data_IF_361263339607
#
_entry.id   IF_361263339607
#
_cell.length_a   1.000
_cell.length_b   1.000
_cell.length_c   1.000
_cell.angle_alpha   90.00
_cell.angle_beta   90.00
_cell.angle_gamma   90.00
#
_symmetry.space_group_name_H-M   'P 1'
#
loop_
_entity.id
_entity.type
_entity.pdbx_description
1 polymer ?
#
# COMPACT_ATOMS: atom_id res chain seq x y z
N UNK A 1 0.01 -5.62 -6.21
CA UNK A 1 0.12 -4.17 -6.82
C UNK A 1 0.84 -3.72 -7.10
N UNK A 2 1.47 -3.51 -5.68
CA UNK A 2 2.73 -2.79 -5.37
C UNK A 2 4.20 -3.44 -5.26
N UNK A 3 5.44 -2.37 -5.73
CA UNK A 3 6.24 -3.22 -5.45
C UNK A 3 6.99 -2.48 -4.28
N UNK A 4 7.94 -3.00 -3.62
CA UNK A 4 8.30 -2.71 -2.11
C UNK A 4 7.82 -2.38 -1.03
N UNK A 5 6.95 -3.87 -1.25
CA UNK A 5 5.77 -3.93 0.03
C UNK A 5 6.00 -5.11 1.18
N UNK A 6 4.97 -4.57 2.12
CA UNK A 6 5.83 -5.34 3.84
C UNK A 6 4.57 -6.60 3.56
N UNK A 7 3.74 -7.01 2.65
CA UNK A 7 2.35 -7.73 2.64
C UNK A 7 3.11 -9.07 2.29
N UNK A 8 2.19 -10.12 2.35
CA UNK A 8 2.71 -12.00 2.30
C UNK A 8 2.84 -11.46 0.56
N UNK A 9 3.17 -12.68 0.46
CA UNK A 9 3.53 -13.07 -1.13
C UNK A 9 2.15 -13.84 -1.62
N UNK A 10 1.58 -14.26 -0.52
CA UNK A 10 -0.12 -14.79 -1.10
C UNK A 10 -0.79 -13.68 -1.01
N UNK A 11 -0.61 -12.40 -0.62
CA UNK A 11 -1.79 -11.74 -1.01
C UNK A 11 -1.50 -10.78 -1.96
N UNK A 12 -3.31 -10.70 -2.80
CA UNK A 12 -3.41 -10.61 -3.90
C UNK A 12 -4.67 -9.40 -4.03
N UNK A 13 -5.24 -9.05 -5.22
CA UNK A 13 -6.96 -8.14 -5.18
C UNK A 13 -7.63 -9.12 -6.10
N UNK A 14 -7.47 -10.38 -6.07
CA UNK A 14 -8.09 -11.34 -7.10
C UNK A 14 -9.48 -11.31 -7.00
N UNK A 15 -9.76 -11.54 -5.74
CA UNK A 15 -11.10 -11.59 -5.35
C UNK A 15 -11.87 -10.31 -5.31
N UNK A 16 -11.11 -9.55 -5.01
CA UNK A 16 -11.93 -7.99 -4.74
C UNK A 16 -12.38 -7.51 -6.40
N UNK A 17 -10.99 -7.46 -6.89
CA UNK A 17 -11.03 -7.26 -8.49
C UNK A 17 -12.61 -7.51 -9.32
N UNK A 18 -12.42 -9.19 -9.02
CA UNK A 18 -13.42 -10.33 -9.62
C UNK A 18 -14.71 -9.95 -9.22
N UNK A 19 -15.08 -9.23 -7.81
CA UNK A 19 -16.12 -8.58 -7.20
C UNK A 19 -16.86 -7.23 -8.05
N UNK A 20 -15.40 -6.31 -8.18
CA UNK A 20 -15.61 -5.02 -9.07
C UNK A 20 -15.95 -5.40 -10.22
N UNK A 21 -15.39 -6.26 -10.85
CA UNK A 21 -16.19 -6.47 -12.65
C UNK A 21 -17.21 -7.10 -12.56
N UNK A 22 -17.99 -7.53 -11.18
CA UNK A 22 -19.36 -8.04 -11.53
C UNK A 22 -19.93 -6.98 -10.74
N UNK A 23 -20.00 -5.74 -10.92
CA UNK A 23 -20.54 -4.65 -10.53
C UNK A 23 -20.57 -4.20 -8.77
N UNK A 24 -19.49 -4.90 -8.08
CA UNK A 24 -19.51 -4.18 -6.74
C UNK A 24 -18.52 -3.01 -7.10
N UNK A 25 -18.80 -1.92 -6.54
CA UNK A 25 -17.94 -0.45 -6.36
C UNK A 25 -16.78 -0.99 -6.05
N UNK A 26 -15.51 0.29 -5.81
CA UNK A 26 -14.39 0.65 -5.63
C UNK A 26 -14.09 1.51 -5.00
N UNK A 27 -14.19 1.59 -3.74
CA UNK A 27 -13.99 2.70 -2.75
C UNK A 27 -12.39 3.71 -2.71
N UNK A 28 -12.35 4.36 -2.70
CA UNK A 28 -11.20 5.12 -2.46
C UNK A 28 -9.86 4.52 -2.59
N UNK A 29 -9.64 4.12 -4.23
CA UNK A 29 -8.30 3.14 -4.16
C UNK A 29 -7.48 3.84 -4.27
N UNK A 30 -7.11 5.34 -4.38
CA UNK A 30 -5.23 5.81 -4.08
C UNK A 30 -5.60 5.97 -2.51
N UNK A 31 -6.12 5.77 -1.69
CA UNK A 31 -5.68 5.41 -0.52
C UNK A 31 -4.81 4.59 -0.38
N UNK A 32 -3.70 4.75 0.30
CA UNK A 32 -2.63 3.60 0.66
C UNK A 32 -1.94 4.24 1.59
N UNK A 33 -1.39 3.20 2.68
CA UNK A 33 -0.59 3.64 3.71
C UNK A 33 0.91 2.95 3.46
N UNK A 34 1.91 4.06 3.82
CA UNK A 34 3.19 3.59 4.11
C UNK A 34 3.58 3.17 5.92
N UNK A 35 4.75 2.61 5.68
CA UNK A 35 5.26 1.86 6.69
C UNK A 35 6.78 2.60 6.87
N UNK A 36 7.27 3.09 7.67
CA UNK A 36 8.39 3.96 7.45
C UNK A 36 9.53 3.37 8.10
N UNK A 37 9.82 2.03 8.42
CA UNK A 37 10.49 1.23 9.19
C UNK A 37 10.70 -0.18 8.75
N UNK A 38 11.07 -0.11 7.68
CA UNK A 38 10.88 -1.37 6.75
C UNK A 38 12.75 -1.42 6.74
N UNK A 39 13.15 -2.64 6.92
CA UNK A 39 14.15 -3.10 6.24
C UNK A 39 14.63 -2.70 4.78
N UNK A 40 15.50 -2.52 4.25
CA UNK A 40 15.28 -2.07 2.69
C UNK A 40 15.52 -3.29 1.35
N UNK A 41 15.29 -2.65 0.23
CA UNK A 41 16.13 -4.22 -0.11
C UNK A 41 17.39 -4.17 -0.70
N UNK A 42 17.81 -5.42 -0.97
CA UNK A 42 19.31 -5.70 -0.68
C UNK A 42 19.81 -6.05 -2.67
N UNK A 43 18.36 -5.55 -3.65
CA UNK A 43 18.64 -5.94 -4.87
C UNK A 43 17.50 -5.41 -5.64
N UNK A 44 17.60 -5.36 -7.02
CA UNK A 44 16.38 -5.00 -7.67
C UNK A 44 15.59 -6.03 -7.75
N UNK A 45 15.68 -7.92 -7.45
CA UNK A 45 14.97 -8.55 -7.24
C UNK A 45 14.12 -8.72 -5.97
N UNK A 46 14.32 -7.80 -5.08
CA UNK A 46 13.47 -8.26 -4.07
C UNK A 46 11.77 -7.17 -4.38
N UNK A 47 10.94 -7.66 -3.72
CA UNK A 47 10.00 -6.56 -3.84
C UNK A 47 9.42 -6.59 -2.54
N UNK A 48 9.61 -7.51 -1.65
CA UNK A 48 8.90 -7.26 -0.93
C UNK A 48 10.28 -6.93 0.61
N UNK A 49 9.63 -6.02 1.48
CA UNK A 49 10.57 -5.23 2.72
C UNK A 49 9.86 -6.29 3.63
N UNK A 50 10.99 -6.27 4.65
CA UNK A 50 10.76 -6.57 6.29
C UNK A 50 9.91 -5.41 7.01
N UNK A 51 9.12 -5.72 7.35
CA UNK A 51 8.82 -4.67 8.66
C UNK A 51 9.12 -4.55 10.10
N UNK A 52 9.54 -3.57 10.07
CA UNK A 52 10.02 -3.29 11.67
C UNK A 52 9.02 -2.59 12.29
N UNK A 53 8.74 -2.78 13.29
CA UNK A 53 8.09 -2.42 14.66
C UNK A 53 8.42 -0.55 14.44
N UNK A 54 6.77 0.05 14.29
CA UNK A 54 7.58 1.70 14.58
C UNK A 54 7.79 1.81 15.92
N UNK A 55 7.48 1.15 16.62
CA UNK A 55 8.10 1.55 18.40
C UNK A 55 9.40 1.67 18.24
N UNK A 56 10.42 1.37 17.16
CA UNK A 56 11.51 1.57 17.20
C UNK A 56 12.22 3.55 17.57
N UNK A 57 10.96 4.00 16.64
CA UNK A 57 11.19 5.64 17.10
C UNK A 57 10.79 6.10 18.05
N UNK A 58 10.56 5.06 19.03
CA UNK A 58 10.30 5.85 20.15
C UNK A 58 11.19 6.46 20.99
N UNK A 59 12.28 5.60 21.14
CA UNK A 59 13.68 5.83 21.26
C UNK A 59 15.16 5.65 20.65
N UNK A 60 15.01 4.94 19.07
CA UNK A 60 15.82 5.49 18.05
C UNK A 60 15.68 6.95 17.42
N UNK A 61 16.66 7.65 17.03
CA UNK A 61 16.84 8.33 16.21
C UNK A 61 17.18 8.77 14.43
N UNK A 62 16.66 9.21 13.76
CA UNK A 62 16.63 9.26 12.06
C UNK A 62 17.88 10.05 11.99
N UNK A 63 18.38 9.82 10.71
CA UNK A 63 19.42 10.59 10.48
C UNK A 63 19.93 10.02 9.15
N UNK A 64 20.45 10.92 8.18
CA UNK A 64 21.45 11.00 7.57
C UNK A 64 22.79 11.45 7.23
N UNK A 65 23.45 11.65 6.51
CA UNK A 65 24.43 12.16 6.58
C UNK A 65 24.29 13.80 6.16
N UNK A 66 25.08 14.87 6.22
CA UNK A 66 24.89 15.70 5.56
C UNK A 66 25.61 16.32 4.37
N UNK A 67 26.38 15.39 3.88
CA UNK A 67 27.42 15.05 2.52
C UNK A 67 26.20 14.34 1.80
N UNK A 68 26.08 14.70 0.52
CA UNK A 68 25.41 13.68 -0.23
C UNK A 68 26.70 12.51 -0.84
N UNK A 69 25.84 11.45 -0.95
CA UNK A 69 26.96 10.15 -1.74
C UNK A 69 27.81 9.87 -0.81
N UNK A 70 27.85 10.02 0.54
CA UNK A 70 28.36 9.68 1.53
C UNK A 70 28.43 7.97 1.97
N UNK A 71 29.96 7.50 1.75
CA UNK A 71 30.10 5.98 1.63
C UNK A 71 30.68 5.82 2.94
N UNK A 72 31.24 6.32 4.15
CA UNK A 72 31.74 6.00 4.98
C UNK A 72 30.81 5.54 5.85
N UNK A 73 31.52 4.64 6.76
CA UNK A 73 30.95 3.66 7.96
C UNK A 73 29.84 4.57 8.80
N UNK A 74 29.19 4.57 9.65
CA UNK A 74 27.96 5.64 10.27
C UNK A 74 28.91 5.50 11.54
N UNK A 75 30.03 4.72 11.98
CA UNK A 75 30.97 5.28 12.56
C UNK A 75 31.89 6.27 12.57
N UNK A 76 32.27 6.07 11.59
CA UNK A 76 33.10 7.18 11.01
C UNK A 76 32.50 8.51 10.49
N UNK A 77 30.97 8.96 10.52
CA UNK A 77 30.72 10.24 10.00
C UNK A 77 30.61 10.58 11.74
N UNK A 78 30.79 12.26 12.35
CA UNK A 78 31.02 12.57 13.03
C UNK A 78 29.14 13.30 13.25
N UNK A 79 29.14 13.63 15.12
CA UNK A 79 27.84 13.87 15.15
C UNK A 79 27.49 14.83 14.68
N UNK A 80 28.29 16.44 14.30
CA UNK A 80 27.97 17.23 13.50
C UNK A 80 27.69 17.25 11.94
N UNK A 81 28.08 16.17 11.40
CA UNK A 81 28.39 15.56 9.85
C UNK A 81 26.73 15.09 10.29
N UNK A 82 25.89 14.65 10.70
CA UNK A 82 24.66 14.07 11.04
C UNK A 82 23.04 15.24 10.56
N UNK A 83 22.44 14.72 9.75
CA UNK A 83 21.21 15.30 9.29
C UNK A 83 20.25 14.86 10.42
N UNK A 84 19.46 15.49 11.67
CA UNK A 84 18.48 14.36 11.90
C UNK A 84 17.54 15.50 11.34
N UNK A 85 16.91 15.07 10.44
CA UNK A 85 16.40 15.68 9.67
C UNK A 85 14.53 16.17 9.87
N UNK A 86 14.17 15.23 10.13
CA UNK A 86 12.78 14.65 10.81
C UNK A 86 12.67 15.87 12.40
N UNK A 87 13.81 15.68 12.97
CA UNK A 87 13.99 16.75 14.60
C UNK A 87 13.74 18.00 13.85
N UNK A 88 14.77 18.46 12.65
CA UNK A 88 15.09 19.61 12.62
C UNK A 88 13.70 20.33 11.98
N UNK A 89 13.26 19.40 11.26
CA UNK A 89 12.01 19.89 10.07
C UNK A 89 10.62 19.47 11.08
N UNK A 90 10.02 18.89 11.93
CA UNK A 90 9.70 18.71 12.97
C UNK A 90 9.45 19.08 14.47
N UNK A 91 10.25 19.68 15.10
CA UNK A 91 10.20 19.88 16.31
C UNK A 91 9.79 19.71 17.49
N UNK A 92 8.12 19.68 17.18
CA UNK A 92 7.18 18.86 18.04
C UNK A 92 7.16 18.13 18.50
N UNK A 93 7.26 17.16 17.14
CA UNK A 93 7.02 15.57 16.78
C UNK A 93 8.43 14.94 16.75
N UNK A 94 9.60 15.48 16.02
CA UNK A 94 11.12 14.95 16.04
C UNK A 94 10.16 13.17 15.32
N UNK A 95 11.08 12.40 15.65
CA UNK A 95 11.32 11.06 15.22
C UNK A 95 9.61 10.06 15.00
N UNK A 96 8.36 11.24 16.01
CA UNK A 96 7.71 10.51 16.23
C UNK A 96 6.31 11.05 15.63
N UNK A 97 6.73 12.14 14.28
CA UNK A 97 5.83 12.48 13.23
C UNK A 97 5.06 11.40 12.41
N UNK A 98 4.02 11.36 11.93
CA UNK A 98 3.30 10.31 11.68
C UNK A 98 3.50 9.50 10.04
N UNK A 99 3.53 8.31 10.51
CA UNK A 99 3.98 7.51 8.90
C UNK A 99 4.19 7.77 7.44
N UNK A 100 3.30 8.78 7.27
CA UNK A 100 3.11 9.68 5.81
C UNK A 100 4.18 10.37 5.89
N UNK A 101 4.37 11.94 6.65
CA UNK A 101 5.49 12.22 6.94
C UNK A 101 6.39 11.21 7.31
N UNK A 102 6.71 10.79 8.01
CA UNK A 102 8.45 10.09 8.36
C UNK A 102 8.36 9.22 6.92
N UNK A 103 7.44 8.73 6.09
CA UNK A 103 8.44 8.00 4.91
C UNK A 103 8.25 8.97 3.74
N UNK A 104 8.00 10.45 3.45
CA UNK A 104 7.72 10.80 2.55
C UNK A 104 9.32 11.54 3.14
N UNK A 105 9.66 12.23 3.63
CA UNK A 105 10.79 13.05 4.17
C UNK A 105 11.75 11.68 4.05
N UNK A 106 11.56 10.39 4.53
CA UNK A 106 13.04 9.24 4.32
C UNK A 106 13.10 9.25 2.49
N UNK A 107 12.18 9.18 2.04
CA UNK A 107 12.23 8.98 0.23
C UNK A 107 12.63 10.19 -0.24
N UNK A 108 12.13 11.44 0.03
CA UNK A 108 13.05 12.97 -0.13
C UNK A 108 14.54 13.05 -0.17
N UNK A 109 14.89 12.43 1.25
CA UNK A 109 16.18 12.05 1.72
C UNK A 109 17.27 11.67 0.57
N UNK A 110 16.74 10.60 0.66
CA UNK A 110 17.74 9.57 -0.46
C UNK A 110 17.44 9.96 -1.96
N UNK A 111 16.06 10.32 -2.61
CA UNK A 111 16.48 11.29 -3.89
C UNK A 111 16.87 12.16 -4.09
N UNK A 112 17.54 13.07 -3.00
CA UNK A 112 18.54 13.71 -3.25
C UNK A 112 19.63 13.79 -3.40
N UNK A 113 19.66 12.22 -2.80
CA UNK A 113 21.36 11.97 -2.74
C UNK A 113 22.06 11.72 -1.16
N UNK A 114 21.33 11.90 -0.30
CA UNK A 114 21.72 11.59 1.39
C UNK A 114 21.33 10.12 1.49
N UNK A 115 20.94 9.08 1.11
CA UNK A 115 20.33 7.79 1.33
C UNK A 115 22.03 7.26 1.17
N UNK A 116 21.58 6.26 2.38
CA UNK A 116 22.50 5.26 2.71
C UNK A 116 22.48 3.76 2.00
N UNK A 117 23.65 3.05 2.35
CA UNK A 117 23.83 1.57 1.98
C UNK A 117 23.54 1.47 0.30
N UNK A 118 24.23 0.25 0.38
CA UNK A 118 24.57 -0.48 -1.32
C UNK A 118 23.47 0.35 -2.42
N UNK A 119 22.29 0.29 -1.92
CA UNK A 119 21.24 0.75 -2.80
C UNK A 119 20.71 2.21 -2.60
N UNK A 120 21.44 2.93 -2.25
CA UNK A 120 21.09 4.64 -1.35
C UNK A 120 19.64 4.41 -1.17
N UNK A 121 18.72 3.34 -1.10
CA UNK A 121 17.43 3.48 -0.77
C UNK A 121 17.73 2.87 0.68
N UNK A 122 18.29 4.00 2.11
CA UNK A 122 18.12 3.82 3.54
C UNK A 122 18.56 4.96 3.76
N UNK A 123 17.81 4.80 5.23
CA UNK A 123 17.89 6.09 6.40
C UNK A 123 18.58 5.43 7.53
N UNK A 124 19.28 6.00 8.57
CA UNK A 124 19.80 5.28 9.84
C UNK A 124 18.85 5.52 10.81
N UNK A 125 18.54 4.83 11.36
CA UNK A 125 17.98 4.68 13.03
C UNK A 125 18.99 3.96 13.70
N UNK A 126 19.20 5.18 14.72
CA UNK A 126 20.46 4.80 15.58
C UNK A 126 19.63 5.00 17.13
N UNK A 127 20.17 3.79 17.89
CA UNK A 127 19.78 3.73 19.29
C UNK A 127 21.42 3.96 20.08
N UNK A 128 21.97 4.87 19.53
CA UNK A 128 23.31 5.07 20.30
C UNK A 128 22.92 5.89 21.37
N UNK A 129 22.23 6.67 21.23
CA UNK A 129 22.05 8.07 22.25
C UNK A 129 20.53 7.20 23.38
N UNK A 130 20.06 6.29 23.19
CA UNK A 130 18.80 5.74 23.72
C UNK A 130 19.55 4.45 24.81
N UNK A 131 20.90 3.42 24.52
CA UNK A 131 21.68 2.62 24.94
C UNK A 131 22.85 3.96 26.27
N UNK A 132 22.90 4.76 25.81
CA UNK A 132 23.65 5.31 26.63
C UNK A 132 22.79 6.44 27.85
N UNK A 133 21.32 6.67 27.81
CA UNK A 133 20.84 6.88 28.48
C UNK A 133 19.98 6.31 29.55
N UNK A 134 19.54 4.99 28.84
CA UNK A 134 18.33 4.13 29.42
C UNK A 134 19.62 2.79 29.75
N UNK A 135 20.43 2.37 29.10
CA UNK A 135 21.03 1.40 29.28
C UNK A 135 20.76 0.24 28.72
N UNK A 136 22.10 -0.38 28.05
CA UNK A 136 21.75 -1.87 27.18
C UNK A 136 20.93 -2.62 27.31
N UNK A 137 20.28 -3.17 28.93
CA UNK A 137 19.25 -3.77 29.51
C UNK A 137 18.20 -3.37 29.01
N UNK A 138 17.44 -2.24 29.61
CA UNK A 138 16.16 -1.46 29.33
C UNK A 138 16.12 -1.31 27.76
N UNK A 139 16.70 -1.28 26.95
CA UNK A 139 16.68 -1.00 25.34
C UNK A 139 16.53 -2.62 24.87
N UNK A 140 17.42 -3.54 25.41
CA UNK A 140 16.89 -4.89 24.88
C UNK A 140 15.79 -5.84 25.66
N UNK A 141 15.47 -5.22 26.72
CA UNK A 141 14.02 -5.41 27.45
C UNK A 141 12.54 -4.69 26.35
N UNK A 142 13.09 -3.94 25.85
CA UNK A 142 12.11 -3.28 24.48
C UNK A 142 12.12 -3.60 23.56
N UNK A 143 13.62 -3.88 23.13
CA UNK A 143 13.55 -4.31 21.57
C UNK A 143 14.27 -5.30 20.98
N UNK A 144 14.93 -6.14 22.22
CA UNK A 144 15.38 -6.90 21.87
C UNK A 144 15.90 -8.10 20.63
N UNK A 145 14.19 -8.70 20.60
CA UNK A 145 13.62 -9.26 19.79
C UNK A 145 13.36 -8.82 18.27
N UNK A 146 13.47 -7.40 18.28
CA UNK A 146 13.42 -7.19 16.88
C UNK A 146 14.78 -6.91 16.31
N UNK A 147 15.62 -6.54 17.65
CA UNK A 147 17.32 -6.43 17.16
C UNK A 147 18.03 -7.24 16.89
N UNK A 148 17.53 -8.39 17.28
CA UNK A 148 17.82 -10.21 17.09
C UNK A 148 17.38 -10.56 15.74
N UNK A 149 15.90 -10.11 15.06
CA UNK A 149 15.35 -10.50 13.67
C UNK A 149 16.50 -9.57 13.13
N UNK A 150 16.65 -8.34 12.66
CA UNK A 150 17.36 -7.63 11.87
C UNK A 150 18.78 -8.43 11.80
N UNK A 151 19.69 -8.25 12.68
CA UNK A 151 20.65 -9.13 12.59
C UNK A 151 20.70 -10.12 11.89
N UNK A 152 19.66 -11.12 12.22
CA UNK A 152 19.65 -11.87 11.97
C UNK A 152 19.54 -11.91 10.00
N UNK A 153 18.33 -10.91 9.89
CA UNK A 153 17.97 -10.48 8.16
C UNK A 153 19.82 -9.90 7.29
N UNK A 154 20.23 -8.77 8.67
CA UNK A 154 21.10 -7.87 8.00
C UNK A 154 22.36 -8.10 8.17
N UNK A 155 23.15 -9.29 9.03
CA UNK A 155 23.93 -9.23 9.57
C UNK A 155 24.39 -8.48 10.47
N UNK A 156 24.04 -7.10 10.50
CA UNK A 156 24.23 -5.82 11.43
C UNK A 156 24.12 -5.81 12.80
N UNK A 157 24.82 -5.89 13.95
CA UNK A 157 24.02 -5.49 15.20
C UNK A 157 23.45 -4.32 15.40
N UNK A 158 22.20 -3.90 15.91
CA UNK A 158 21.99 -2.75 16.20
C UNK A 158 22.36 -1.92 17.24
N UNK A 159 23.13 -2.57 18.34
CA UNK A 159 23.60 -2.63 19.72
C UNK A 159 24.71 -1.65 19.41
N UNK A 160 25.50 -1.70 18.53
CA UNK A 160 26.85 -0.99 18.11
C UNK A 160 26.64 0.00 16.37
N UNK A 161 25.78 -0.60 15.19
CA UNK A 161 25.52 -0.21 14.41
C UNK A 161 24.34 0.24 14.25
N UNK A 162 24.09 1.68 13.37
CA UNK A 162 22.33 2.35 13.90
C UNK A 162 21.96 0.89 12.31
N UNK A 163 20.36 0.56 12.33
CA UNK A 163 19.54 0.25 11.52
C UNK A 163 19.95 0.73 10.25
N UNK A 164 19.55 0.65 9.09
CA UNK A 164 19.12 0.39 8.22
C UNK A 164 18.07 0.57 7.68
N UNK A 165 16.94 1.94 7.46
CA UNK A 165 15.39 1.70 7.17
C UNK A 165 14.76 2.16 6.16
N UNK A 166 14.09 1.95 5.35
CA UNK A 166 13.32 2.62 4.43
C UNK A 166 11.59 2.49 4.15
N UNK A 167 10.70 3.30 3.66
CA UNK A 167 9.51 2.85 3.89
C UNK A 167 9.19 2.07 2.61
N UNK A 168 7.92 1.59 3.09
CA UNK A 168 7.33 0.37 1.91
C UNK A 168 5.77 0.24 1.97
N UNK A 169 5.46 0.43 0.88
CA UNK A 169 3.99 0.11 1.51
C UNK A 169 3.48 -0.83 2.09
N UNK A 170 2.12 -0.85 2.78
CA UNK A 170 2.24 -1.89 4.51
C UNK A 170 0.29 -1.69 3.98
N UNK A 171 -0.49 -0.79 4.07
CA UNK A 171 -1.89 -1.40 3.75
C UNK A 171 -2.56 -0.41 2.78
N UNK A 172 -3.54 -0.85 2.24
CA UNK A 172 -4.85 -0.12 1.47
C UNK A 172 -6.17 0.07 2.20
N UNK A 173 -6.48 1.43 2.00
CA UNK A 173 -7.40 1.85 2.72
C UNK A 173 -8.74 1.96 2.04
N UNK A 174 -8.01 1.98 0.47
CA UNK A 174 -9.35 1.68 -0.36
C UNK A 174 -9.69 0.47 -0.34
N UNK A 175 -10.91 -0.09 -1.09
CA UNK A 175 -10.91 -1.37 -1.11
C UNK A 175 -12.59 -1.54 -1.68
N UNK A 176 -13.14 -2.43 -1.50
CA UNK A 176 -14.91 -2.75 -2.23
C UNK A 176 -15.68 -1.60 -1.54
N UNK A 177 -15.96 -0.88 -2.00
CA UNK A 177 -17.38 -0.37 -1.28
C UNK A 177 -18.60 -1.09 -0.29
N UNK A 178 -18.68 -0.40 0.99
CA UNK A 178 -19.87 -1.22 1.43
C UNK A 178 -20.79 -0.14 2.42
N UNK A 179 -21.75 -0.91 2.39
CA UNK A 179 -22.70 0.19 3.42
C UNK A 179 -22.52 -0.36 4.82
N UNK A 180 -23.28 0.45 6.04
CA UNK A 180 -22.84 0.57 7.30
C UNK A 180 -23.35 -1.35 7.89
N UNK A 181 -23.82 -2.29 7.08
CA UNK A 181 -23.92 -3.42 7.01
C UNK A 181 -23.44 -4.51 6.71
N UNK A 182 -21.47 -3.69 6.12
CA UNK A 182 -20.89 -4.08 5.31
C UNK A 182 -21.18 -5.03 4.30
N UNK A 183 -22.43 -4.71 3.25
CA UNK A 183 -22.53 -5.07 2.53
C UNK A 183 -22.32 -4.37 1.06
N UNK A 184 -21.72 -5.19 -0.05
CA UNK A 184 -21.42 -4.01 -1.00
C UNK A 184 -22.59 -3.99 -2.17
N UNK A 185 -22.17 -3.02 -2.84
CA UNK A 185 -23.55 -2.61 -4.23
C UNK A 185 -24.13 -3.68 -4.94
N UNK A 186 -23.13 -5.67 -4.85
CA UNK A 186 -23.71 -6.41 -5.10
C UNK A 186 -24.56 -6.97 -3.53
N UNK A 187 -25.93 -7.16 -4.02
CA UNK A 187 -26.47 -7.78 -2.86
C UNK A 187 -26.24 -9.25 -2.41
N UNK A 188 -26.04 -9.39 -0.83
CA UNK A 188 -25.51 -10.73 -0.79
C UNK A 188 -24.23 -11.20 -0.87
N UNK A 189 -23.49 -10.06 -1.10
CA UNK A 189 -21.88 -9.91 -1.08
C UNK A 189 -21.20 -9.35 -0.14
N UNK A 190 -20.65 -9.70 0.36
CA UNK A 190 -19.95 -8.94 1.92
C UNK A 190 -18.52 -8.82 1.86
N UNK A 191 -18.03 -7.88 2.20
CA UNK A 191 -16.27 -7.41 2.24
C UNK A 191 -16.06 -6.95 3.82
N UNK A 192 -15.36 -7.54 4.28
CA UNK A 192 -14.79 -7.17 5.87
C UNK A 192 -13.23 -7.39 5.96
N UNK A 193 -13.16 -6.75 6.63
CA UNK A 193 -10.99 -6.16 6.96
C UNK A 193 -11.31 -5.44 6.17
N UNK A 194 -9.35 -5.84 5.29
CA UNK A 194 -8.44 -4.62 4.72
C UNK A 194 -9.26 -4.95 2.95
N UNK A 195 -10.09 -5.92 2.77
CA UNK A 195 -10.84 -5.91 1.49
C UNK A 195 -11.94 -4.68 1.06
N UNK A 196 -12.37 -3.97 2.51
CA UNK A 196 -12.88 -3.13 1.99
C UNK A 196 -12.83 -1.98 2.01
N UNK A 197 -13.41 -0.35 1.87
CA UNK A 197 -12.70 0.20 1.65
C UNK A 197 -12.82 1.04 3.20
N UNK A 198 -13.65 0.80 4.25
CA UNK A 198 -13.57 1.09 5.75
C UNK A 198 -13.67 2.13 5.96
N UNK A 199 -13.99 2.44 7.08
CA UNK A 199 -13.38 3.53 8.36
C UNK A 199 -12.40 4.48 8.07
N UNK A 200 -11.41 3.55 7.57
CA UNK A 200 -10.10 3.93 8.13
C UNK A 200 -9.53 5.65 6.92
N UNK A 201 -10.69 5.84 6.25
CA UNK A 201 -10.31 7.42 5.23
C UNK A 201 -8.90 7.03 4.93
N UNK A 202 -8.51 8.45 4.78
CA UNK A 202 -7.20 9.06 4.05
C UNK A 202 -5.84 8.44 4.83
N UNK A 203 -5.97 7.81 5.76
CA UNK A 203 -5.40 7.77 6.76
C UNK A 203 -4.77 6.92 8.49
N UNK A 204 -4.68 4.91 8.31
CA UNK A 204 -4.77 4.60 8.97
C UNK A 204 -4.56 4.49 10.53
N UNK A 205 -5.24 4.37 11.61
CA UNK A 205 -3.73 4.66 13.00
C UNK A 205 -3.78 3.38 12.71
N UNK A 206 -2.17 3.18 13.94
CA UNK A 206 -1.83 1.58 14.06
C UNK A 206 -2.64 1.34 15.03
N UNK A 207 -2.53 -0.16 15.03
CA UNK A 207 -2.95 -1.44 15.14
C UNK A 207 -4.63 -1.63 14.59
N UNK A 208 -5.46 -0.66 14.40
CA UNK A 208 -6.42 -0.23 14.02
C UNK A 208 -7.24 -1.44 12.83
N UNK A 209 -6.30 -1.99 12.22
CA UNK A 209 -6.71 -3.11 11.06
C UNK A 209 -7.30 -3.78 11.50
N UNK A 210 -6.36 -4.92 12.55
CA UNK A 210 -6.97 -5.90 13.35
C UNK A 210 -8.12 -5.72 13.97
N UNK A 211 -8.64 -4.66 15.00
CA UNK A 211 -9.59 -4.36 14.81
C UNK A 211 -10.99 -4.29 14.49
N UNK A 212 -10.63 -3.78 13.16
CA UNK A 212 -11.96 -4.10 12.15
C UNK A 212 -12.07 -4.65 11.56
N UNK A 213 -10.95 -5.93 11.16
CA UNK A 213 -11.30 -6.60 10.96
C UNK A 213 -12.18 -7.61 11.86
N UNK A 214 -11.57 -7.93 12.93
CA UNK A 214 -12.08 -8.73 14.09
C UNK A 214 -13.70 -7.83 14.48
N UNK A 215 -13.73 -6.51 14.48
CA UNK A 215 -15.16 -6.11 14.67
C UNK A 215 -16.26 -6.69 13.54
N UNK A 216 -15.60 -6.52 12.37
CA UNK A 216 -16.85 -6.73 10.93
C UNK A 216 -17.13 -8.08 10.99
N UNK A 217 -16.18 -9.27 11.51
CA UNK A 217 -16.51 -10.69 11.13
C UNK A 217 -17.23 -10.76 12.72
N UNK A 218 -16.89 -10.39 13.65
CA UNK A 218 -17.84 -10.39 14.97
C UNK A 218 -19.06 -10.19 15.36
N UNK A 219 -18.82 -9.07 15.48
CA UNK A 219 -19.85 -7.73 15.92
C UNK A 219 -20.77 -7.49 14.90
N UNK A 220 -20.57 -7.15 13.47
CA UNK A 220 -21.26 -6.94 12.64
C UNK A 220 -21.86 -8.27 11.48
N UNK A 221 -20.99 -8.87 10.42
CA UNK A 221 -21.35 -9.77 9.88
C UNK A 221 -22.47 -10.94 10.59
N UNK A 222 -22.35 -11.30 11.24
CA UNK A 222 -23.37 -12.45 12.00
C UNK A 222 -24.62 -11.65 11.88
N UNK A 223 -24.62 -10.58 12.34
CA UNK A 223 -26.48 -10.15 12.02
C UNK A 223 -26.62 -9.65 11.38
N UNK A 224 -25.84 -9.11 9.86
CA UNK A 224 -26.54 -8.89 8.94
C UNK A 224 -26.87 -9.80 8.00
N UNK A 225 -25.76 -11.08 7.84
CA UNK A 225 -26.54 -11.96 7.29
C UNK A 225 -27.30 -13.01 7.86
N UNK A 226 -27.92 -12.53 8.91
CA UNK A 226 -29.04 -13.33 9.39
C UNK A 226 -30.49 -11.98 9.28
N UNK A 227 -30.39 -11.24 9.35
CA UNK A 227 -31.73 -10.58 8.51
C UNK A 227 -31.18 -10.38 7.11
N UNK A 228 -30.37 -10.69 6.60
CA UNK A 228 -30.29 -10.87 5.00
C UNK A 228 -31.14 -11.73 4.48
N UNK A 229 -30.73 -13.14 5.35
CA UNK A 229 -31.08 -14.39 4.60
C UNK A 229 -32.66 -14.87 5.91
N UNK A 230 -33.12 -13.40 6.61
CA UNK A 230 -34.45 -14.05 6.93
C UNK A 230 -36.00 -14.47 6.61
N UNK A 231 -35.77 -14.04 5.14
CA UNK A 231 -36.95 -13.79 3.98
C UNK A 231 -36.94 -14.68 2.90
N UNK A 232 -35.31 -15.85 3.09
CA UNK A 232 -34.70 -16.28 2.03
C UNK A 232 -34.91 -17.67 2.79
N UNK A 233 -35.03 -18.06 4.16
CA UNK A 233 -34.62 -19.42 4.50
C UNK A 233 -35.15 -20.71 3.94
N UNK A 234 -36.41 -20.43 3.32
CA UNK A 234 -36.89 -21.15 2.36
C UNK A 234 -36.95 -21.33 0.88
N UNK A 235 -36.02 -20.46 0.80
CA UNK A 235 -35.72 -20.51 -0.71
C UNK A 235 -34.90 -21.36 -1.20
N UNK A 236 -35.59 -22.62 -1.85
CA UNK A 236 -34.84 -23.42 -2.91
C UNK A 236 -33.42 -23.21 -3.33
N UNK A 237 -32.28 -23.25 -2.86
CA UNK A 237 -30.98 -23.17 -3.83
C UNK A 237 -30.62 -23.90 -5.37
N UNK A 238 -30.01 -22.43 -5.74
CA UNK A 238 -29.80 -22.71 -6.86
C UNK A 238 -29.10 -23.96 -7.68
N UNK A 239 -30.04 -24.59 -8.07
CA UNK A 239 -29.24 -25.49 -8.66
C UNK A 239 -27.68 -25.53 -9.48
N UNK A 240 -26.85 -26.71 -9.28
CA UNK A 240 -25.49 -26.39 -9.80
C UNK A 240 -25.43 -26.48 -11.08
N UNK A 241 -26.62 -26.56 -12.02
CA UNK A 241 -26.25 -26.83 -13.59
C UNK A 241 -26.76 -25.64 -14.24
N UNK A 242 -27.04 -24.67 -13.53
CA UNK A 242 -27.75 -23.47 -14.02
C UNK A 242 -26.59 -22.85 -14.46
N UNK A 243 -26.80 -22.25 -15.95
CA UNK A 243 -26.03 -21.77 -16.83
C UNK A 243 -24.79 -20.68 -16.25
N UNK A 244 -25.26 -19.92 -15.94
CA UNK A 244 -24.09 -19.14 -14.64
C UNK A 244 -22.63 -19.74 -14.36
N UNK A 245 -22.82 -20.54 -13.89
CA UNK A 245 -22.17 -21.55 -13.18
C UNK A 245 -21.17 -21.90 -14.54
N UNK A 246 -21.48 -22.74 -15.77
CA UNK A 246 -21.01 -22.72 -16.91
C UNK A 246 -20.17 -21.97 -17.90
N UNK A 247 -20.58 -20.64 -17.73
CA UNK A 247 -20.42 -19.14 -18.08
C UNK A 247 -18.74 -18.94 -17.19
N UNK A 248 -19.37 -19.35 -15.36
CA UNK A 248 -17.93 -18.69 -14.89
C UNK A 248 -16.95 -19.42 -15.00
N UNK A 249 -17.24 -20.73 -15.28
CA UNK A 249 -15.92 -21.82 -15.55
C UNK A 249 -15.50 -21.38 -16.94
N UNK A 250 -16.62 -21.58 -17.57
CA UNK A 250 -15.68 -21.18 -19.17
C UNK A 250 -14.72 -19.90 -19.44
N UNK A 251 -15.36 -18.51 -18.62
CA UNK A 251 -14.71 -17.66 -18.45
C UNK A 251 -13.26 -17.65 -17.72
N UNK A 252 -13.04 -18.63 -16.81
CA UNK A 252 -12.21 -18.94 -16.15
C UNK A 252 -10.98 -19.81 -17.33
N UNK A 253 -11.34 -20.87 -17.98
CA UNK A 253 -10.82 -21.38 -18.73
C UNK A 253 -10.24 -20.70 -19.79
N UNK A 254 -10.92 -19.72 -20.54
CA UNK A 254 -10.57 -19.05 -21.77
C UNK A 254 -9.74 -17.96 -21.35
N UNK A 255 -9.63 -17.35 -20.20
CA UNK A 255 -8.44 -16.48 -19.34
C UNK A 255 -7.01 -17.53 -19.00
N UNK A 256 -6.89 -18.45 -18.46
CA UNK A 256 -6.27 -19.58 -18.41
C UNK A 256 -5.52 -20.25 -19.66
N UNK A 257 -6.13 -20.45 -20.68
CA UNK A 257 -5.55 -20.71 -21.83
C UNK A 257 -5.38 -19.41 -23.15
N UNK A 258 -5.61 -18.85 -22.27
CA UNK A 258 -5.12 -17.48 -23.56
C UNK A 258 -3.59 -16.95 -22.78
N UNK A 259 -3.01 -17.35 -21.43
CA UNK A 259 -2.21 -17.15 -20.51
C UNK A 259 -0.93 -18.28 -20.96
N UNK A 260 -1.48 -19.34 -21.02
CA UNK A 260 -0.92 -20.48 -21.32
C UNK A 260 -0.26 -20.58 -22.73
N UNK A 261 -1.32 -20.54 -23.60
CA UNK A 261 -0.70 -20.38 -25.47
C UNK A 261 -0.37 -19.28 -25.71
N UNK A 262 -0.18 -18.09 -24.86
CA UNK A 262 1.14 -17.06 -25.36
C UNK A 262 2.30 -17.40 -25.18
N UNK A 263 3.05 -17.32 -26.23
CA UNK A 263 4.34 -17.29 -26.54
C UNK A 263 5.12 -16.45 -26.60
N UNK A 264 4.68 -15.53 -25.56
CA UNK A 264 5.21 -14.11 -25.07
C UNK A 264 7.03 -14.54 -24.87
N UNK A 265 8.25 -13.62 -24.68
CA UNK A 265 9.09 -13.21 -24.45
C UNK A 265 9.85 -12.77 -23.16
N UNK A 266 8.70 -12.40 -22.08
CA UNK A 266 9.19 -12.10 -21.52
C UNK A 266 8.55 -12.74 -20.02
N UNK A 267 9.13 -12.64 -18.81
CA UNK A 267 8.47 -13.49 -17.93
C UNK A 267 7.39 -12.53 -17.09
N UNK A 268 6.25 -13.00 -16.26
CA UNK A 268 5.21 -12.30 -15.72
C UNK A 268 6.12 -11.74 -14.32
N UNK A 269 6.80 -12.07 -13.68
CA UNK A 269 7.64 -10.86 -12.36
C UNK A 269 8.22 -9.81 -13.13
N UNK A 270 8.88 -10.03 -14.42
CA UNK A 270 9.05 -8.53 -15.15
C UNK A 270 7.85 -7.53 -15.14
N UNK A 271 6.87 -7.69 -15.77
CA UNK A 271 5.94 -7.16 -15.98
C UNK A 271 5.56 -6.31 -14.54
N UNK A 272 5.51 -7.60 -13.08
CA UNK A 272 5.22 -6.94 -12.25
C UNK A 272 6.41 -5.95 -11.64
N UNK A 273 7.24 -6.35 -11.73
CA UNK A 273 8.18 -4.85 -11.35
C UNK A 273 8.00 -3.80 -12.14
N UNK A 274 8.16 -3.64 -13.57
CA UNK A 274 7.66 -2.67 -14.24
C UNK A 274 6.72 -1.76 -14.30
N UNK A 275 5.45 -2.24 -13.68
CA UNK A 275 4.11 -2.07 -12.79
C UNK A 275 4.70 -1.43 -11.33
N UNK A 276 5.56 -1.91 -10.56
CA UNK A 276 5.50 -1.66 -9.82
C UNK A 276 6.64 -0.76 -9.86
N UNK A 277 7.18 -0.47 -10.41
CA UNK A 277 8.63 1.23 -10.68
C UNK A 277 7.30 2.15 -11.03
N UNK A 278 6.75 1.84 -11.99
CA UNK A 278 5.76 2.85 -12.50
C UNK A 278 4.62 3.88 -11.64
N UNK A 279 4.22 2.58 -10.52
CA UNK A 279 3.21 2.86 -9.65
C UNK A 279 4.38 3.59 -8.21
N UNK A 280 5.69 3.09 -8.16
CA UNK A 280 6.03 3.88 -6.70
C UNK A 280 6.48 5.32 -7.22
N UNK A 281 7.40 5.45 -8.04
CA UNK A 281 7.83 6.66 -8.63
C UNK A 281 6.52 7.61 -8.85
N UNK A 282 5.35 7.34 -9.50
CA UNK A 282 4.24 8.02 -10.14
C UNK A 282 3.06 8.58 -9.14
N UNK A 283 2.76 6.99 -8.51
CA UNK A 283 1.89 7.23 -7.68
C UNK A 283 2.13 6.62 -5.75
N UNK A 284 3.48 6.84 -5.69
CA UNK A 284 3.77 6.47 -4.14
C UNK A 284 2.90 7.69 -3.50
N UNK A 285 4.62 7.69 -2.90
CA UNK A 285 4.54 8.87 -1.31
C UNK A 285 4.40 10.30 -1.58
N UNK A 286 4.76 10.78 -3.30
CA UNK A 286 4.49 12.40 -3.46
C UNK A 286 4.26 12.06 -4.99
N UNK A 287 3.10 12.95 -5.23
CA UNK A 287 2.49 12.98 -6.32
C UNK A 287 2.08 13.81 -7.26
N UNK A 288 2.22 14.01 -8.43
CA UNK A 288 1.83 15.34 -9.15
C UNK A 288 1.13 14.70 -10.35
N UNK A 289 0.45 15.86 -10.97
CA UNK A 289 -0.49 16.45 -12.07
C UNK A 289 0.28 15.24 -13.41
N UNK A 290 1.73 15.75 -13.71
CA UNK A 290 2.32 15.20 -14.51
C UNK A 290 2.70 13.96 -14.34
N UNK A 291 3.18 13.62 -13.73
CA UNK A 291 3.62 11.99 -13.33
C UNK A 291 2.32 10.77 -13.07
N UNK A 292 1.24 11.25 -12.50
CA UNK A 292 -0.38 10.59 -12.23
C UNK A 292 -0.51 10.56 -14.39
N UNK A 293 -0.90 11.21 -15.12
CA UNK A 293 -1.01 11.41 -16.24
C UNK A 293 -0.23 10.37 -16.88
N UNK A 294 1.37 10.70 -16.66
CA UNK A 294 2.18 9.61 -17.30
C UNK A 294 2.23 8.43 -17.35
N UNK A 295 1.74 7.81 -15.56
CA UNK A 295 1.53 6.66 -15.18
C UNK A 295 0.63 5.91 -15.83
N UNK A 296 -0.80 6.29 -16.20
CA UNK A 296 -2.01 6.16 -16.52
C UNK A 296 -1.44 5.53 -18.22
N UNK A 297 -0.36 6.31 -19.31
CA UNK A 297 -0.12 6.21 -20.27
C UNK A 297 0.73 5.17 -20.17
N UNK A 298 1.25 4.89 -19.19
CA UNK A 298 2.70 3.44 -19.23
C UNK A 298 2.13 2.43 -18.59
N UNK A 299 1.03 2.73 -17.76
CA UNK A 299 0.35 0.80 -17.27
C UNK A 299 -1.16 0.66 -18.48
N UNK A 300 -1.02 1.26 -19.37
CA UNK A 300 -1.67 1.10 -20.43
C UNK A 300 -0.72 0.50 -21.62
N UNK A 301 0.07 0.72 -21.52
CA UNK A 301 1.18 0.58 -22.75
C UNK A 301 1.39 -0.82 -22.00
N UNK A 302 1.66 -1.10 -21.01
CA UNK A 302 2.31 -2.21 -20.16
C UNK A 302 1.15 -3.16 -20.43
N UNK A 303 0.12 -2.98 -19.79
CA UNK A 303 -1.18 -3.93 -19.97
C UNK A 303 -1.41 -4.49 -21.44
N UNK A 304 -1.32 -4.09 -22.49
CA UNK A 304 -1.15 -3.73 -23.86
C UNK A 304 -0.06 -5.11 -24.45
N UNK A 305 1.35 -4.89 -23.80
CA UNK A 305 2.32 -5.29 -24.45
C UNK A 305 2.41 -7.00 -23.11
N UNK A 306 1.83 -7.00 -22.06
CA UNK A 306 1.17 -8.20 -21.00
C UNK A 306 1.05 -8.90 -21.92
N UNK A 307 -0.45 -8.69 -22.20
CA UNK A 307 -1.30 -9.79 -23.31
C UNK A 307 -0.34 -10.56 -24.79
N UNK A 308 0.55 -9.51 -25.02
CA UNK A 308 1.21 -9.54 -26.16
C UNK A 308 2.30 -10.59 -25.90
N UNK A 309 2.98 -10.12 -24.88
CA UNK A 309 4.42 -10.46 -24.61
C UNK A 309 4.75 -11.34 -23.48
N UNK A 310 3.49 -11.41 -22.66
CA UNK A 310 4.06 -12.37 -21.35
C UNK A 310 4.05 -14.11 -21.46
N UNK A 311 5.16 -14.84 -21.05
CA UNK A 311 5.17 -15.98 -20.76
C UNK A 311 4.86 -17.16 -19.70
N UNK A 312 3.97 -17.69 -19.88
CA UNK A 312 3.66 -18.96 -18.65
C UNK A 312 4.28 -19.95 -18.84
N UNK A 313 5.40 -20.42 -18.47
CA UNK A 313 5.64 -21.78 -18.80
C UNK A 313 4.24 -22.61 -17.73
N UNK A 314 4.67 -24.45 -18.38
CA UNK A 314 3.64 -25.45 -17.70
C UNK A 314 2.58 -25.23 -17.97
N UNK A 315 1.74 -26.40 -17.33
CA UNK A 315 0.32 -26.49 -17.80
C UNK A 315 -0.80 -26.18 -16.48
N UNK A 316 -2.22 -26.36 -17.39
CA UNK A 316 -2.81 -25.86 -16.12
C UNK A 316 -3.84 -27.38 -15.24
N UNK A 317 -3.60 -28.67 -15.99
CA UNK A 317 -4.04 -29.55 -15.37
C UNK A 317 -2.83 -30.15 -14.22
N UNK A 318 -1.93 -29.43 -13.43
CA UNK A 318 -1.15 -29.80 -12.78
C UNK A 318 -0.92 -27.97 -12.09
N UNK A 319 -0.49 -28.07 -10.23
CA UNK A 319 -0.48 -27.13 -9.89
C UNK A 319 0.89 -25.96 -10.50
N UNK A 320 0.53 -25.39 -10.99
CA UNK A 320 1.40 -24.11 -11.55
C UNK A 320 1.13 -22.79 -11.10
N UNK A 321 1.98 -22.02 -9.91
CA UNK A 321 2.44 -21.23 -9.60
C UNK A 321 2.60 -19.82 -10.26
N UNK A 322 3.29 -20.00 -11.50
CA UNK A 322 3.33 -19.39 -12.71
C UNK A 322 2.02 -18.67 -13.41
N UNK A 323 0.98 -19.84 -13.66
CA UNK A 323 -0.25 -18.97 -14.22
C UNK A 323 -1.38 -18.68 -13.06
N UNK A 324 -0.93 -19.12 -11.69
CA UNK A 324 -1.57 -18.13 -10.37
C UNK A 324 -0.98 -16.64 -10.49
N UNK A 325 0.45 -16.49 -10.19
CA UNK A 325 1.19 -15.41 -10.85
C UNK A 325 0.51 -13.93 -11.87
N UNK A 326 0.44 -15.10 -12.95
CA UNK A 326 0.03 -14.04 -14.44
C UNK A 326 -1.42 -13.93 -14.20
N UNK A 327 -2.52 -14.78 -13.29
CA UNK A 327 -3.79 -13.86 -13.44
C UNK A 327 -3.05 -12.46 -12.24
N UNK A 328 -3.08 -13.10 -11.26
CA UNK A 328 -2.61 -11.81 -10.37
C UNK A 328 -2.20 -10.57 -11.32
N UNK A 329 -1.43 -10.69 -11.71
CA UNK A 329 -0.50 -9.20 -12.55
C UNK A 329 -1.09 -9.27 -13.18
N UNK A 330 -2.26 -9.47 -14.08
CA UNK A 330 -3.23 -9.21 -15.10
C UNK A 330 -4.53 -8.09 -14.15
N UNK A 331 -4.61 -8.60 -12.81
CA UNK A 331 -5.26 -7.98 -12.12
C UNK A 331 -4.80 -6.55 -11.86
N UNK A 332 -3.51 -6.56 -11.22
CA UNK A 332 -2.62 -5.75 -10.36
C UNK A 332 -2.45 -4.33 -11.49
N UNK A 333 -2.43 -5.02 -12.71
CA UNK A 333 -2.38 -4.22 -13.96
C UNK A 333 -3.87 -2.97 -13.72
N UNK A 334 -4.80 -3.31 -14.05
CA UNK A 334 -5.82 -2.74 -13.84
C UNK A 334 -6.25 -1.88 -12.57
N UNK A 335 -5.84 -2.78 -11.68
CA UNK A 335 -6.08 -2.04 -10.32
C UNK A 335 -5.41 -0.87 -10.37
N UNK A 336 -3.69 -1.10 -10.62
CA UNK A 336 -2.85 0.56 -10.38
C UNK A 336 -3.61 1.21 -11.54
N UNK A 337 -3.95 1.30 -13.12
CA UNK A 337 -4.62 2.16 -13.79
C UNK A 337 -5.69 3.10 -12.60
N UNK A 338 -6.56 1.83 -11.88
CA UNK A 338 -7.84 2.76 -11.19
C UNK A 338 -7.19 3.20 -9.61
N UNK A 339 -6.11 3.02 -9.47
CA UNK A 339 -5.56 3.96 -8.04
C UNK A 339 -4.68 5.39 -8.38
N UNK A 340 -4.47 5.12 -10.06
CA UNK A 340 -3.99 6.42 -10.07
C UNK A 340 -4.80 7.29 -11.06
N UNK A 341 -6.07 6.40 -11.91
CA UNK A 341 -7.04 8.10 -11.84
C UNK A 341 -7.51 8.31 -10.69
N UNK A 342 -8.07 7.90 -9.74
CA UNK A 342 -8.25 8.55 -8.37
C UNK A 342 -7.37 9.27 -7.87
N UNK A 343 -6.04 9.00 -7.64
CA UNK A 343 -5.12 9.87 -7.24
C UNK A 343 -5.09 11.10 -8.01
N UNK A 344 -5.31 10.71 -9.38
CA UNK A 344 -5.49 12.16 -10.28
C UNK A 344 -6.85 13.09 -10.12
N UNK A 345 -7.53 12.76 -10.22
CA UNK A 345 -9.20 13.14 -9.87
C UNK A 345 -9.41 13.93 -8.55
N UNK A 346 -8.29 13.01 -7.59
CA UNK A 346 -8.33 14.11 -6.50
C UNK A 346 -7.23 14.95 -5.87
N UNK A 347 -7.04 16.03 -6.58
CA UNK A 347 -6.27 17.13 -6.44
C UNK A 347 -5.74 17.32 -5.16
N UNK A 348 -6.26 17.62 -3.81
CA UNK A 348 -6.16 17.69 -2.65
C UNK A 348 -4.94 16.49 -2.41
N UNK A 349 -4.46 17.59 -0.98
CA UNK A 349 -3.31 16.39 -0.25
C UNK A 349 -4.24 15.77 0.91
N UNK A 350 -4.87 14.47 1.49
CA UNK A 350 -4.85 13.96 2.48
C UNK A 350 -4.38 12.73 2.98
N UNK A 351 -4.11 12.80 4.59
CA UNK A 351 -3.13 11.47 4.83
C UNK A 351 -2.39 10.91 3.56
N UNK A 352 -2.57 9.03 3.51
CA UNK A 352 -1.50 9.22 2.95
C UNK A 352 -1.53 9.83 1.20
N UNK A 353 -2.49 10.06 0.48
CA UNK A 353 -2.69 10.74 -0.49
C UNK A 353 -2.08 12.35 -0.40
N UNK A 354 -0.81 12.42 -1.12
CA UNK A 354 -0.15 13.65 -1.06
C UNK A 354 0.12 14.48 -2.75
N UNK A 355 -0.49 15.66 -2.94
CA UNK A 355 -0.36 15.67 -4.43
C UNK A 355 0.94 16.90 -4.01
N UNK A 356 2.04 17.05 -4.91
CA UNK A 356 2.55 17.76 -5.05
C UNK A 356 2.21 19.61 -4.79
N UNK A 357 1.34 19.53 -5.45
CA UNK A 357 0.16 21.03 -5.99
C UNK A 357 -0.22 21.68 -4.88
N UNK A 358 -0.69 20.28 -3.72
CA UNK A 358 -1.56 20.38 -2.79
C UNK A 358 -0.94 20.71 -1.04
N UNK A 359 0.27 21.52 -1.34
CA UNK A 359 0.95 21.56 -0.10
C UNK A 359 0.93 23.19 0.71
N UNK A 360 1.24 23.44 1.77
CA UNK A 360 1.03 24.77 2.25
C UNK A 360 2.46 24.66 1.68
N UNK A 361 3.09 26.47 2.46
CA UNK A 361 3.90 26.58 1.80
C UNK A 361 5.74 26.44 2.74
N UNK A 362 5.23 25.53 3.93
CA UNK A 362 6.06 24.63 4.56
C UNK A 362 6.32 23.47 3.74
N UNK A 363 5.44 22.81 3.40
CA UNK A 363 5.51 21.79 2.76
C UNK A 363 4.40 20.72 3.17
N UNK A 364 3.47 21.39 4.09
CA UNK A 364 2.51 20.47 4.75
C UNK A 364 1.35 20.08 3.98
N UNK A 365 0.92 18.90 4.27
CA UNK A 365 0.10 18.47 2.95
C UNK A 365 -1.83 19.52 3.40
N UNK A 366 -2.19 20.07 2.45
CA UNK A 366 -3.02 20.93 2.45
C UNK A 366 -4.49 20.26 1.78
N UNK A 367 -5.37 20.01 2.41
CA UNK A 367 -6.98 19.89 2.29
C UNK A 367 -7.79 20.61 1.28
N UNK A 368 -8.43 19.84 0.60
CA UNK A 368 -10.09 20.82 -0.16
C UNK A 368 -11.01 20.48 0.67
N UNK A 369 -11.42 20.89 1.64
CA UNK A 369 -12.53 20.06 2.61
C UNK A 369 -14.05 20.70 1.78
N UNK A 370 -13.83 21.79 0.96
CA UNK A 370 -14.95 22.38 0.40
C UNK A 370 -15.50 21.55 -0.70
N UNK A 371 -14.52 20.56 -1.58
CA UNK A 371 -14.01 20.13 -2.96
C UNK A 371 -14.36 18.84 -2.60
N UNK A 372 -14.00 18.05 -1.69
CA UNK A 372 -13.11 16.37 -1.44
C UNK A 372 -13.83 15.90 -0.03
N UNK A 373 -14.55 16.73 0.39
CA UNK A 373 -15.28 16.15 1.57
C UNK A 373 -16.74 14.87 1.19
N UNK A 374 -16.11 13.70 0.59
CA UNK A 374 -16.66 12.98 0.33
C UNK A 374 -15.41 11.23 -0.21
N UNK A 375 -16.37 10.36 -0.09
CA UNK A 375 -16.05 8.98 -0.31
C UNK A 375 -15.99 8.54 -2.04
N UNK A 376 -14.77 8.69 -2.40
CA UNK A 376 -15.02 8.04 -4.08
C UNK A 376 -15.59 6.29 -4.77
N UNK A 377 -16.72 6.36 -5.64
CA UNK A 377 -17.01 5.27 -5.24
C UNK A 377 -16.90 4.84 -6.97
N UNK A 378 -16.19 3.92 -7.21
CA UNK A 378 -15.79 3.64 -8.80
C UNK A 378 -16.41 2.67 -9.34
N UNK A 379 -17.41 3.02 -10.37
CA UNK A 379 -18.07 1.42 -11.20
C UNK A 379 -17.50 1.24 -12.43
N UNK A 380 -17.30 0.01 -12.81
CA UNK A 380 -16.68 -0.66 -14.03
C UNK A 380 -17.75 -0.54 -14.87
N UNK A 381 -17.21 -0.01 -15.98
CA UNK A 381 -18.13 -0.07 -17.26
C UNK A 381 -17.58 -0.75 -18.07
N UNK A 382 -16.85 -2.27 -18.17
CA UNK A 382 -15.91 -2.94 -18.76
C UNK A 382 -14.60 -2.35 -19.39
N UNK A 383 -13.89 -3.61 -19.92
CA UNK A 383 -12.03 -2.98 -20.03
C UNK A 383 -12.20 -1.96 -21.31
N UNK A 384 -12.79 -1.41 -21.94
CA UNK A 384 -12.73 -0.45 -23.10
C UNK A 384 -13.39 0.96 -22.90
N UNK A 385 -14.07 0.35 -21.58
CA UNK A 385 -14.21 1.85 -21.29
C UNK A 385 -14.07 2.66 -19.89
N UNK A 386 -13.76 3.98 -19.68
CA UNK A 386 -13.30 4.68 -17.88
C UNK A 386 -14.64 4.28 -17.23
N UNK A 387 -13.88 3.50 -16.25
CA UNK A 387 -14.85 3.75 -15.16
C UNK A 387 -15.69 5.08 -14.67
N UNK A 388 -16.30 4.66 -14.42
CA UNK A 388 -17.63 6.00 -13.51
C UNK A 388 -16.88 5.96 -12.01
N UNK A 389 -16.63 7.46 -11.86
CA UNK A 389 -16.64 8.10 -10.38
C UNK A 389 -18.58 8.30 -10.10
N UNK A 390 -18.69 7.76 -8.75
CA UNK A 390 -19.70 7.92 -7.60
C UNK A 390 -18.94 9.07 -6.34
N UNK A 391 -19.71 9.68 -5.83
CA UNK A 391 -19.58 10.73 -4.67
C UNK A 391 -20.62 10.34 -3.27
N UNK A 392 -19.98 10.28 -2.55
CA UNK A 392 -20.69 9.68 -1.39
C UNK A 392 -20.31 10.85 -0.57
N UNK A 393 -21.49 11.78 -0.35
CA UNK A 393 -20.76 12.67 1.08
C UNK A 393 -20.90 12.53 2.50
N UNK A 394 -19.56 12.96 2.98
CA UNK A 394 -19.14 12.26 4.26
C UNK A 394 -19.93 13.87 4.81
N UNK A 395 -20.86 13.22 5.99
CA UNK A 395 -21.23 13.90 7.52
C UNK A 395 -20.34 13.45 8.24
N UNK A 396 -20.38 14.99 9.50
CA UNK A 396 -19.72 14.67 10.44
C UNK A 396 -20.47 15.34 11.73
N UNK A 397 -21.22 14.01 12.44
CA UNK A 397 -21.92 14.62 13.77
C UNK A 397 -21.68 15.33 14.78
N UNK A 398 -20.16 14.92 15.17
CA UNK A 398 -19.55 14.87 16.93
C UNK A 398 -18.67 15.75 16.18
N UNK A 399 -17.96 14.97 15.16
CA UNK A 399 -15.97 15.89 14.93
C UNK A 399 -16.33 17.44 14.13
N UNK A 400 -15.39 17.76 14.05
CA UNK A 400 -15.24 19.34 12.83
C UNK A 400 -13.91 19.08 12.47
N UNK A 401 -14.41 18.87 11.34
CA UNK A 401 -12.79 19.18 10.10
C UNK A 401 -12.23 19.79 10.49
N UNK A 402 -10.33 19.79 10.67
CA UNK A 402 -9.56 20.65 10.96
C UNK A 402 -8.22 20.18 10.41
N UNK A 403 -7.62 21.56 10.01
CA UNK A 403 -6.23 20.93 9.43
C UNK A 403 -5.02 20.81 10.63
N UNK A 404 -4.14 20.00 10.17
CA UNK A 404 -3.03 19.43 11.22
C UNK A 404 -1.87 20.14 10.49
N UNK A 405 -1.24 20.44 12.05
CA UNK A 405 0.02 21.00 11.45
C UNK A 405 0.94 20.23 12.69
N UNK A 406 2.50 19.93 11.87
CA UNK A 406 3.86 18.96 13.04
C UNK A 406 4.69 20.13 12.87
N UNK A 407 4.50 21.22 12.58
CA UNK A 407 5.45 22.17 13.43
C UNK A 407 5.25 22.98 14.46
#
# INVERSE_FOLDING_TARGET
VVYLSTNDMGSNVTAAWKAYKKGAMFGNPCFTQIHPTCIPVSGDYQSKLTLMSESLRNDGRIWVPKKKGDDRLPRDIPEDERDYYLERRYPAFGNLVPRDVASRAAKERCDEGFGVGSTKLAVYLDFKDAIKRLGQDVVSARYGNLFQMYAKITGDDPYTTPMRIYPAVHYTMGGLWVDYNLMTTVPGLYAIGECNYSDHGANRLGASALMQGLADGYFVLPYTIGEYLSNDIRTPAIPTDHEAFDKAEKNARDQNNRLLNNNGSRSVESFHRDLGHIMWENCGMARNQGGLTKAISEIQSLKKDYWEKVRVPGRDNVLNPELEKAGRVADFLELGELMVRDALDRSESCGGHFREESQTEEGEALRDDENYTFSSAWEYKGEATEPIRNKEELTFDTVHLTQRSYK
#
